data_IF_877520285033
#
_entry.id   IF_877520285033
#
_cell.length_a   1.000
_cell.length_b   1.000
_cell.length_c   1.000
_cell.angle_alpha   90.00
_cell.angle_beta   90.00
_cell.angle_gamma   90.00
#
_symmetry.space_group_name_H-M   'P 1'
#
loop_
_entity.id
_entity.type
_entity.pdbx_description
1 polymer ?
#
# COMPACT_ATOMS: atom_id res chain seq x y z
N UNK A 1 10.22 26.50 0.64
CA UNK A 1 10.18 25.10 0.22
C UNK A 1 8.83 25.55 1.36
N UNK A 2 7.48 25.12 1.16
CA UNK A 2 6.66 24.91 2.13
C UNK A 2 5.77 23.78 1.56
N UNK A 3 5.90 22.77 2.40
CA UNK A 3 4.42 21.40 2.65
C UNK A 3 3.03 22.43 3.14
N UNK A 4 2.44 21.99 1.30
CA UNK A 4 0.82 22.38 1.28
C UNK A 4 0.24 21.44 0.99
N UNK A 5 -0.95 21.42 0.82
CA UNK A 5 -1.98 20.58 0.45
C UNK A 5 -2.18 18.72 0.61
N UNK A 6 -1.71 18.77 1.64
CA UNK A 6 -1.61 17.47 2.47
C UNK A 6 -3.04 16.89 2.10
N UNK A 7 -3.17 15.60 1.48
CA UNK A 7 -4.41 14.78 0.93
C UNK A 7 -4.07 13.13 1.54
N UNK A 8 -5.22 12.50 1.90
CA UNK A 8 -4.99 11.15 2.83
C UNK A 8 -5.99 11.14 2.63
N UNK A 9 -6.18 9.46 1.19
CA UNK A 9 -6.94 9.03 1.15
C UNK A 9 -6.81 7.64 2.12
N UNK A 10 -8.51 7.29 2.72
CA UNK A 10 -8.24 5.56 3.52
C UNK A 10 -8.70 4.63 2.77
N UNK A 11 -8.01 3.28 3.29
CA UNK A 11 -8.40 2.36 2.71
C UNK A 11 -9.59 2.26 2.71
N UNK A 12 -10.14 1.30 2.16
CA UNK A 12 -11.72 0.90 2.04
C UNK A 12 -12.31 0.45 3.36
N UNK A 13 -11.37 -0.82 3.81
CA UNK A 13 -11.17 -1.68 5.00
C UNK A 13 -10.60 -0.93 6.02
N UNK A 14 -11.55 -1.24 7.37
CA UNK A 14 -10.82 -1.23 8.98
C UNK A 14 -10.93 -2.60 9.54
N UNK A 15 -10.34 -2.82 9.89
CA UNK A 15 -10.30 -3.84 11.40
C UNK A 15 -9.50 -3.95 12.70
N UNK A 16 -10.01 -4.31 13.78
CA UNK A 16 -9.59 -3.82 15.06
C UNK A 16 -8.33 -4.65 15.12
N UNK A 17 -7.18 -4.13 15.70
CA UNK A 17 -5.99 -5.03 16.30
C UNK A 17 -6.52 -6.41 16.45
N UNK A 18 -7.43 -7.00 17.13
CA UNK A 18 -8.02 -8.14 17.85
C UNK A 18 -8.49 -9.21 16.78
N UNK A 19 -9.20 -8.12 16.18
CA UNK A 19 -9.68 -9.21 14.80
C UNK A 19 -8.76 -9.27 13.69
N UNK A 20 -7.71 -8.56 13.77
CA UNK A 20 -6.37 -8.74 12.88
C UNK A 20 -5.74 -9.95 13.11
N UNK A 21 -5.58 -10.00 14.38
CA UNK A 21 -5.19 -11.34 15.21
C UNK A 21 -5.36 -12.52 15.11
N UNK A 22 -6.85 -12.39 15.66
CA UNK A 22 -7.10 -13.66 15.58
C UNK A 22 -7.45 -13.71 14.34
N UNK A 23 -8.12 -13.16 12.96
CA UNK A 23 -7.77 -13.80 11.43
C UNK A 23 -6.40 -14.37 11.01
N UNK A 24 -5.18 -13.62 11.60
CA UNK A 24 -4.23 -14.69 11.54
C UNK A 24 -3.81 -15.73 11.91
N UNK A 25 -4.80 -16.36 13.50
CA UNK A 25 -4.45 -17.73 13.86
C UNK A 25 -5.05 -18.66 12.97
N UNK A 26 -6.59 -17.96 12.69
CA UNK A 26 -7.12 -18.72 11.58
C UNK A 26 -6.57 -19.07 10.22
N UNK A 27 -5.81 -18.12 9.61
CA UNK A 27 -4.90 -18.34 8.30
C UNK A 27 -3.77 -19.21 8.69
N UNK A 28 -2.82 -18.93 10.11
CA UNK A 28 -2.05 -20.03 10.28
C UNK A 28 -2.44 -21.63 10.67
N UNK A 29 -3.55 -21.43 11.07
CA UNK A 29 -4.46 -22.91 11.14
C UNK A 29 -4.59 -23.51 9.78
N UNK A 30 -4.99 -22.67 9.07
CA UNK A 30 -5.43 -23.03 7.41
C UNK A 30 -4.05 -23.58 6.82
N UNK A 31 -3.16 -22.94 6.52
CA UNK A 31 -2.12 -23.02 5.86
C UNK A 31 -1.13 -24.22 6.51
N UNK A 32 -1.66 -24.64 7.92
CA UNK A 32 -0.74 -25.43 8.70
C UNK A 32 -1.62 -26.82 8.04
N UNK A 33 -2.83 -26.86 8.05
CA UNK A 33 -3.71 -27.77 7.32
C UNK A 33 -3.61 -28.42 9.28
N UNK A 34 -3.64 -27.91 10.60
CA UNK A 34 -4.03 -28.94 11.60
C UNK A 34 -4.43 -28.04 12.85
N UNK A 35 -5.34 -28.58 12.91
CA UNK A 35 -6.10 -27.46 14.36
C UNK A 35 -5.21 -27.40 15.90
N UNK A 36 -4.47 -28.24 15.77
CA UNK A 36 -3.44 -28.89 17.08
C UNK A 36 -2.43 -27.35 17.53
N UNK A 37 -2.33 -27.17 16.07
CA UNK A 37 -1.30 -26.09 16.02
C UNK A 37 -2.28 -24.49 16.35
N UNK A 38 -3.40 -24.50 16.44
CA UNK A 38 -4.21 -23.22 16.96
C UNK A 38 -3.49 -22.83 18.34
N UNK A 39 -3.32 -23.79 19.43
CA UNK A 39 -2.90 -22.78 20.59
C UNK A 39 -1.94 -22.50 20.51
N UNK A 40 -0.93 -23.28 20.07
CA UNK A 40 0.59 -22.73 19.74
C UNK A 40 0.88 -21.70 18.98
N UNK A 41 0.14 -21.22 17.50
CA UNK A 41 0.17 -19.55 17.22
C UNK A 41 -0.86 -18.61 17.89
N UNK A 42 -1.92 -18.93 18.11
CA UNK A 42 -2.47 -17.92 18.92
C UNK A 42 -1.41 -17.48 20.23
N UNK A 43 -0.95 -18.26 21.28
CA UNK A 43 -0.08 -18.16 22.48
C UNK A 43 1.26 -17.08 21.86
N UNK A 44 1.47 -17.62 20.87
CA UNK A 44 2.89 -16.86 20.05
C UNK A 44 2.24 -15.01 19.21
N UNK A 45 1.16 -15.60 18.67
CA UNK A 45 1.00 -14.21 18.03
C UNK A 45 0.25 -12.64 19.21
N UNK A 46 0.08 -13.47 20.12
CA UNK A 46 -0.39 -12.59 21.48
C UNK A 46 0.89 -12.41 22.70
N UNK A 47 1.95 -13.19 22.41
CA UNK A 47 3.16 -12.76 23.53
C UNK A 47 3.94 -11.67 22.48
N UNK A 48 4.11 -11.97 21.10
CA UNK A 48 4.89 -11.05 20.15
C UNK A 48 4.42 -10.20 19.23
N UNK A 49 2.86 -10.20 19.37
CA UNK A 49 1.95 -9.33 18.41
C UNK A 49 1.78 -7.72 19.07
N UNK A 50 1.75 -6.76 18.03
CA UNK A 50 1.57 -5.26 18.43
C UNK A 50 -0.40 -5.83 19.24
N UNK A 51 -0.11 -5.00 20.72
CA UNK A 51 -1.26 -5.32 21.39
C UNK A 51 -2.67 -4.10 20.91
N UNK A 52 -3.37 -4.85 21.32
CA UNK A 52 -4.92 -3.40 20.93
C UNK A 52 -4.96 -2.53 21.44
N UNK A 53 -4.30 -2.40 22.70
CA UNK A 53 -4.26 -1.37 23.41
C UNK A 53 -3.12 -0.01 22.91
N UNK A 54 -2.26 -0.82 21.89
CA UNK A 54 -1.22 0.21 20.90
C UNK A 54 -1.35 0.41 19.85
N UNK A 55 -2.48 -0.33 19.16
CA UNK A 55 -2.69 -0.16 18.34
C UNK A 55 -4.62 -0.21 18.21
N UNK A 56 -5.60 0.29 17.54
CA UNK A 56 -6.75 0.16 18.00
C UNK A 56 -7.63 -0.22 16.43
N UNK A 57 -6.81 0.13 15.70
CA UNK A 57 -7.44 -0.62 14.04
C UNK A 57 -6.34 -0.25 13.03
N UNK A 58 -6.66 -1.22 11.59
CA UNK A 58 -5.77 -1.38 10.81
C UNK A 58 -6.50 -0.86 9.38
N UNK A 59 -6.25 0.21 8.22
CA UNK A 59 -6.76 0.09 6.92
C UNK A 59 -5.91 -1.49 6.13
N UNK A 60 -6.95 -1.85 5.23
CA UNK A 60 -6.21 -2.33 4.26
C UNK A 60 -7.42 -2.91 3.00
N UNK A 61 -6.87 -3.02 2.12
CA UNK A 61 -7.64 -2.98 0.44
C UNK A 61 -8.33 -4.25 0.78
N UNK A 62 -7.84 -5.31 0.94
CA UNK A 62 -8.22 -6.52 0.71
C UNK A 62 -9.18 -6.63 1.26
N UNK A 63 -10.69 -7.74 1.04
CA UNK A 63 -11.62 -7.77 2.31
C UNK A 63 -11.40 -9.03 2.88
N UNK A 64 -9.95 -9.66 2.57
CA UNK A 64 -9.44 -10.98 2.71
C UNK A 64 -9.65 -11.51 4.61
N UNK A 65 -9.33 -9.93 5.62
CA UNK A 65 -9.52 -10.40 6.39
C UNK A 65 -10.89 -9.85 7.07
N UNK A 66 -11.84 -9.51 6.61
CA UNK A 66 -12.85 -9.78 6.71
C UNK A 66 -13.40 -10.62 7.67
N UNK A 67 -13.53 -11.95 6.65
CA UNK A 67 -13.75 -13.35 6.77
C UNK A 67 -12.80 -13.87 6.92
N UNK A 68 -13.49 -15.45 7.53
CA UNK A 68 -12.37 -16.59 7.24
C UNK A 68 -13.28 -17.84 6.05
N UNK A 69 -13.65 -17.49 5.08
CA UNK A 69 -14.72 -18.44 4.27
C UNK A 69 -13.17 -18.45 3.05
N UNK A 70 -12.66 -19.22 3.28
CA UNK A 70 -11.50 -19.30 2.23
C UNK A 70 -11.31 -19.47 0.77
N UNK A 71 -12.65 -19.95 0.42
CA UNK A 71 -13.16 -19.91 -0.90
C UNK A 71 -13.56 -18.55 -1.96
N UNK A 72 -13.24 -17.55 -0.72
CA UNK A 72 -13.51 -16.09 -1.20
C UNK A 72 -13.00 -15.19 -1.37
N UNK A 73 -11.39 -15.97 -0.50
CA UNK A 73 -10.16 -15.20 -0.85
C UNK A 73 -9.42 -15.18 -1.96
N UNK A 74 -9.13 -13.64 -2.05
CA UNK A 74 -8.33 -12.95 -3.76
C UNK A 74 -7.17 -13.21 -3.58
N UNK A 75 -6.12 -13.13 -2.10
CA UNK A 75 -4.59 -13.52 -2.09
C UNK A 75 -4.37 -14.35 -1.03
N UNK A 76 -4.84 -14.33 -0.31
CA UNK A 76 -4.52 -15.84 1.05
C UNK A 76 -5.49 -16.49 0.73
N UNK A 77 -5.42 -17.33 -0.85
CA UNK A 77 -6.21 -18.61 -0.99
C UNK A 77 -5.44 -19.87 -0.28
N UNK A 78 -5.65 -19.55 1.37
CA UNK A 78 -4.76 -20.50 1.85
C UNK A 78 -5.17 -21.85 1.90
N UNK A 79 -6.38 -22.46 1.26
CA UNK A 79 -7.06 -23.91 1.56
C UNK A 79 -6.41 -24.44 0.09
N UNK A 80 -5.65 -23.22 -0.76
CA UNK A 80 -5.40 -24.06 -1.90
C UNK A 80 -3.70 -24.86 -2.01
N UNK A 81 -3.31 -23.04 -1.47
CA UNK A 81 -1.63 -23.35 -1.14
C UNK A 81 -1.32 -22.43 0.30
N UNK A 82 -0.66 -22.76 0.79
CA UNK A 82 0.01 -22.20 1.89
C UNK A 82 0.40 -20.48 1.84
N UNK A 83 1.22 -20.29 0.66
CA UNK A 83 1.94 -19.12 0.60
C UNK A 83 0.69 -18.19 0.10
N UNK A 84 -0.31 -18.68 -0.48
CA UNK A 84 -1.41 -17.72 -0.94
C UNK A 84 -0.94 -17.44 -2.89
N UNK A 85 -1.49 -16.46 -3.34
CA UNK A 85 -1.25 -15.86 -5.00
C UNK A 85 0.02 -15.66 -4.67
N UNK A 86 0.79 -16.01 -5.89
CA UNK A 86 2.18 -15.41 -5.81
C UNK A 86 2.12 -13.92 -6.11
N UNK A 87 3.45 -13.24 -6.47
CA UNK A 87 3.94 -12.10 -6.52
C UNK A 87 2.84 -10.91 -7.66
N UNK A 88 2.40 -12.27 -9.37
CA UNK A 88 2.02 -10.94 -9.83
C UNK A 88 0.78 -11.23 -9.70
N UNK A 89 -0.29 -11.82 -8.87
CA UNK A 89 -1.60 -11.79 -8.20
C UNK A 89 -1.39 -10.05 -7.50
N UNK A 90 -0.41 -10.37 -6.70
CA UNK A 90 -0.29 -9.10 -5.36
C UNK A 90 -0.11 -7.79 -6.09
N UNK A 91 0.86 -8.08 -7.28
CA UNK A 91 0.91 -6.49 -7.81
C UNK A 91 0.03 -6.29 -9.14
N UNK A 92 -0.83 -7.05 -9.09
CA UNK A 92 -2.06 -6.32 -10.00
C UNK A 92 -2.90 -6.15 -9.12
N UNK A 93 -2.94 -6.57 -8.12
CA UNK A 93 -4.41 -6.14 -6.66
C UNK A 93 -3.19 -4.02 -6.18
N UNK A 94 -2.38 -3.93 -6.23
CA UNK A 94 -1.72 -3.24 -5.99
C UNK A 94 -1.79 -2.06 -7.09
N UNK A 95 -1.82 -2.50 -7.71
CA UNK A 95 -2.11 -1.57 -9.29
C UNK A 95 -3.31 -0.89 -9.31
N UNK A 96 -4.31 -2.05 -9.46
CA UNK A 96 -5.78 -1.60 -9.23
C UNK A 96 -6.24 -0.28 -8.20
N UNK A 97 -5.41 -0.58 -6.93
CA UNK A 97 -5.77 0.24 -6.06
C UNK A 97 -4.97 1.48 -6.41
N UNK A 98 -3.65 1.50 -6.33
CA UNK A 98 -3.02 2.59 -6.60
C UNK A 98 -3.66 3.26 -7.43
N UNK A 99 -4.14 3.15 -9.09
CA UNK A 99 -4.63 3.54 -9.85
C UNK A 99 -5.79 4.09 -9.91
N UNK A 100 -6.94 3.71 -8.67
CA UNK A 100 -7.83 4.13 -8.11
C UNK A 100 -7.33 5.32 -7.06
N UNK A 101 -6.44 5.46 -6.81
CA UNK A 101 -5.88 6.38 -5.35
C UNK A 101 -5.47 7.61 -6.30
N UNK A 102 -4.57 7.24 -7.20
CA UNK A 102 -4.02 8.48 -8.62
C UNK A 102 -5.24 8.85 -9.15
N UNK A 103 -6.00 8.22 -9.68
CA UNK A 103 -7.25 9.07 -10.45
C UNK A 103 -8.00 10.27 -9.20
N UNK A 104 -8.21 10.01 -7.73
CA UNK A 104 -8.73 10.34 -6.38
C UNK A 104 -7.46 11.68 -6.62
N UNK A 105 -6.46 11.79 -6.00
CA UNK A 105 -5.30 12.74 -5.86
C UNK A 105 -5.17 13.58 -7.29
N UNK A 106 -5.95 13.22 -8.31
CA UNK A 106 -5.58 14.18 -9.76
C UNK A 106 -6.65 13.56 -10.31
N UNK A 107 -8.05 14.06 -10.35
CA UNK A 107 -9.26 14.31 -10.43
C UNK A 107 -9.05 15.01 -12.06
N UNK A 108 -10.14 14.58 -13.14
CA UNK A 108 -9.77 15.49 -14.43
C UNK A 108 -9.72 16.73 -14.32
N UNK A 109 -9.18 18.00 -15.24
CA UNK A 109 -8.91 18.96 -15.16
C UNK A 109 -7.84 19.15 -13.75
N UNK A 110 -7.31 18.67 -13.14
CA UNK A 110 -6.26 19.28 -12.58
C UNK A 110 -4.92 20.27 -13.02
N UNK A 111 -4.04 20.44 -12.38
CA UNK A 111 -3.25 21.42 -13.22
C UNK A 111 -2.08 20.29 -13.15
N UNK A 112 -0.97 20.12 -14.28
CA UNK A 112 -0.18 19.54 -13.72
C UNK A 112 1.52 19.98 -13.25
N UNK A 113 1.71 18.92 -11.86
CA UNK A 113 3.02 19.34 -11.22
C UNK A 113 3.92 19.57 -12.14
N UNK A 114 5.20 20.13 -11.85
CA UNK A 114 6.31 20.37 -12.95
C UNK A 114 6.97 18.97 -12.23
N UNK A 115 7.26 18.50 -11.33
CA UNK A 115 7.52 17.02 -10.37
C UNK A 115 6.54 16.02 -9.65
N UNK A 116 6.30 14.87 -10.13
CA UNK A 116 5.43 14.02 -9.32
C UNK A 116 6.28 13.13 -8.76
N UNK A 117 6.68 12.66 -7.51
CA UNK A 117 7.64 11.88 -6.89
C UNK A 117 6.34 10.44 -6.56
N UNK A 118 6.93 9.51 -6.82
CA UNK A 118 5.82 8.38 -6.23
C UNK A 118 6.98 7.20 -5.45
N UNK A 119 6.49 7.47 -4.36
CA UNK A 119 6.99 6.54 -2.86
C UNK A 119 6.30 5.62 -2.56
N UNK A 120 6.92 4.31 -2.48
CA UNK A 120 6.55 3.31 -2.13
C UNK A 120 7.64 2.30 -1.98
N UNK A 121 7.15 1.14 -0.77
CA UNK A 121 8.29 0.08 -0.73
C UNK A 121 7.43 -1.29 -0.88
N UNK A 122 5.85 -1.29 -1.30
CA UNK A 122 5.25 -2.09 -1.08
C UNK A 122 4.70 -2.74 -2.85
N UNK A 123 5.07 -1.74 -3.82
CA UNK A 123 4.53 -2.20 -4.93
C UNK A 123 5.67 -1.41 -6.18
N UNK A 124 6.17 -2.68 -6.97
CA UNK A 124 7.46 -1.57 -7.89
C UNK A 124 6.74 -2.45 -9.54
N UNK A 125 6.26 -1.06 -9.86
CA UNK A 125 5.31 -1.61 -11.09
C UNK A 125 5.92 -0.74 -12.50
N UNK A 126 6.48 -1.39 -13.67
CA UNK A 126 6.49 -0.46 -14.90
C UNK A 126 5.57 -0.30 -16.28
N UNK A 127 4.72 0.28 -16.08
CA UNK A 127 4.71 1.94 -16.14
C UNK A 127 3.83 2.05 -14.63
N UNK A 128 3.93 2.66 -13.23
CA UNK A 128 3.56 2.73 -12.27
C UNK A 128 2.59 3.79 -12.47
N UNK A 129 1.92 3.90 -11.28
CA UNK A 129 0.80 4.68 -11.19
C UNK A 129 1.12 6.43 -11.28
N UNK A 130 2.10 6.85 -11.30
CA UNK A 130 2.60 8.45 -11.40
C UNK A 130 2.37 8.36 -13.02
N UNK A 131 3.72 7.66 -13.53
CA UNK A 131 4.17 7.42 -14.75
C UNK A 131 2.50 7.37 -15.78
N UNK A 132 1.57 6.60 -14.92
CA UNK A 132 0.28 6.26 -15.59
C UNK A 132 -0.45 8.04 -15.55
N UNK A 133 -0.73 8.21 -14.38
CA UNK A 133 -1.31 9.69 -14.39
C UNK A 133 -1.54 10.52 -15.24
N UNK A 134 0.69 10.66 -15.31
CA UNK A 134 0.91 11.82 -16.20
C UNK A 134 0.42 11.77 -17.50
N UNK A 135 0.43 10.29 -18.09
CA UNK A 135 -0.40 9.92 -19.64
C UNK A 135 -1.48 10.03 -19.36
N UNK A 136 -2.39 9.58 -18.96
CA UNK A 136 -3.69 9.62 -18.82
C UNK A 136 -3.90 11.40 -18.47
N UNK A 137 -3.19 12.02 -18.10
CA UNK A 137 -3.34 13.49 -17.95
C UNK A 137 -3.37 14.31 -19.32
N UNK A 138 -2.39 13.59 -19.58
CA UNK A 138 -1.48 14.51 -20.80
C UNK A 138 -0.09 15.52 -20.22
N UNK A 139 -0.45 14.98 -19.18
CA UNK A 139 0.99 16.16 -18.66
C UNK A 139 2.61 15.34 -19.23
N UNK A 140 2.63 15.14 -20.35
CA UNK A 140 4.06 14.21 -20.63
C UNK A 140 5.51 15.09 -20.48
N UNK A 141 4.59 16.29 -21.15
CA UNK A 141 5.79 17.96 -21.53
C UNK A 141 5.85 18.43 -20.72
N UNK A 142 5.21 18.48 -19.31
CA UNK A 142 5.44 19.23 -18.20
C UNK A 142 5.98 18.76 -17.06
N UNK A 143 5.33 17.33 -16.87
CA UNK A 143 5.43 16.73 -15.59
C UNK A 143 7.06 15.58 -15.66
N UNK A 144 7.82 15.49 -15.12
CA UNK A 144 8.94 15.07 -14.89
C UNK A 144 8.19 13.50 -13.63
N UNK A 145 8.63 12.30 -13.61
CA UNK A 145 8.23 10.98 -12.88
C UNK A 145 9.34 11.25 -12.15
N UNK A 146 9.45 10.76 -10.73
CA UNK A 146 10.54 10.38 -9.98
C UNK A 146 9.99 9.60 -8.97
N UNK A 147 10.84 8.22 -9.26
CA UNK A 147 10.45 7.38 -8.62
C UNK A 147 11.50 7.02 -6.99
N UNK A 148 10.73 7.18 -6.20
CA UNK A 148 11.20 7.24 -4.54
C UNK A 148 11.38 6.07 -3.62
N UNK A 149 11.85 5.30 -4.47
CA UNK A 149 11.73 3.65 -3.62
C UNK A 149 12.29 3.02 -3.08
N UNK A 150 11.91 1.75 -2.09
CA UNK A 150 12.50 0.94 -1.06
C UNK A 150 13.28 1.51 -0.61
N UNK A 151 12.66 3.06 0.43
CA UNK A 151 13.14 3.71 1.46
C UNK A 151 12.29 3.98 2.75
N UNK A 152 10.99 2.37 2.46
CA UNK A 152 10.21 2.08 4.11
C UNK A 152 9.77 2.93 4.56
N UNK A 153 9.75 3.03 5.50
CA UNK A 153 8.28 3.90 6.46
C UNK A 153 9.58 5.43 6.66
N UNK A 154 10.81 5.67 6.41
CA UNK A 154 11.45 7.02 5.80
C UNK A 154 10.94 7.36 4.61
N UNK A 155 10.66 6.84 4.07
CA UNK A 155 10.12 7.16 2.34
C UNK A 155 10.19 8.63 2.17
N UNK A 156 9.18 9.61 2.60
CA UNK A 156 8.64 10.72 3.17
C UNK A 156 9.69 11.23 3.16
N UNK A 157 11.05 11.75 3.71
CA UNK A 157 12.09 12.44 4.33
C UNK A 157 13.17 12.65 2.75
N UNK A 158 13.38 11.36 2.11
CA UNK A 158 14.16 11.52 1.03
C UNK A 158 13.23 11.91 -0.20
N UNK A 159 11.89 11.71 -0.29
CA UNK A 159 11.23 12.23 -0.98
C UNK A 159 10.79 13.79 -0.60
N UNK A 160 10.48 14.61 -0.13
CA UNK A 160 11.15 15.79 0.42
C UNK A 160 12.03 16.37 0.29
N UNK A 161 13.25 15.75 0.35
CA UNK A 161 14.41 16.04 -0.12
C UNK A 161 14.91 16.44 -1.24
N UNK A 162 14.71 15.42 -2.29
CA UNK A 162 14.40 15.56 -3.48
C UNK A 162 13.65 16.57 -3.76
N UNK A 163 12.31 16.78 -3.58
CA UNK A 163 11.56 17.74 -4.18
C UNK A 163 12.54 19.39 -4.09
N UNK A 164 12.75 19.43 -2.80
CA UNK A 164 13.57 20.76 -2.31
C UNK A 164 14.77 20.89 -2.99
N UNK A 165 15.36 20.16 -3.73
CA UNK A 165 16.38 19.76 -4.51
C UNK A 165 15.87 19.87 -6.23
N UNK A 166 14.77 19.90 -6.58
CA UNK A 166 13.80 19.78 -7.91
C UNK A 166 13.41 21.35 -8.26
N UNK A 167 13.03 22.00 -6.63
CA UNK A 167 12.72 23.52 -6.76
C UNK A 167 14.02 24.63 -6.76
N UNK A 168 15.00 24.14 -6.22
CA UNK A 168 16.28 25.17 -6.14
C UNK A 168 17.14 25.26 -7.70
N UNK A 169 16.90 24.00 -8.47
CA UNK A 169 17.75 23.71 -9.86
C UNK A 169 16.76 24.52 -10.74
N UNK A 170 15.32 24.69 -10.56
CA UNK A 170 14.90 25.30 -11.57
C UNK A 170 14.86 26.98 -10.99
N UNK A 171 14.72 27.63 -10.07
CA UNK A 171 15.49 28.49 -9.72
C UNK A 171 16.76 29.36 -10.13
N UNK A 172 17.29 28.49 -10.70
CA UNK A 172 18.59 28.59 -11.41
C UNK A 172 18.96 28.65 -12.74
N UNK A 173 17.81 28.31 -13.82
CA UNK A 173 17.51 27.97 -14.65
C UNK A 173 16.82 28.65 -15.22
N UNK A 174 15.79 29.78 -14.84
CA UNK A 174 14.76 30.73 -14.80
C UNK A 174 15.52 32.51 -15.04
#
# INVERSE_FOLDING_TARGET
MLLTNLQLIRPVFESTQEETLRWLVHAHVMAEKSEAFRSTIEEKLWHVGCKPDHIQKRGHVLADFLHTDWEKMTIYTLNETPQGKNLSARSEVFEEEVDKVFDQFYPTGSSAPNDLIHVSCTGYLSPNGAQKIVSKRGWGEETTVTNAYHMGCYGSMPAIRMGIGFLKNREEVS
#
